data_IF_851031154301
#
_entry.id   IF_851031154301
#
_cell.length_a   1.000
_cell.length_b   1.000
_cell.length_c   1.000
_cell.angle_alpha   90.00
_cell.angle_beta   90.00
_cell.angle_gamma   90.00
#
_symmetry.space_group_name_H-M   'P 1'
#
loop_
_entity.id
_entity.type
_entity.pdbx_description
1 polymer ?
#
# COMPACT_ATOMS: atom_id res chain seq x y z
N UNK A 1 -6.93 -14.80 0.47
CA UNK A 1 -8.05 -13.95 0.43
C UNK A 1 -6.83 -12.85 -0.56
N UNK A 2 -7.60 -12.39 -1.82
CA UNK A 2 -6.79 -11.24 -1.97
C UNK A 2 -7.05 -9.66 -1.14
N UNK A 3 -5.90 -9.07 -0.86
CA UNK A 3 -6.23 -7.83 -0.28
C UNK A 3 -6.65 -6.96 -1.56
N UNK A 4 -7.68 -6.01 -1.00
CA UNK A 4 -8.64 -5.01 -2.39
C UNK A 4 -7.32 -3.56 -2.09
N UNK A 5 -7.66 -3.06 -3.07
CA UNK A 5 -7.25 -1.10 -2.77
C UNK A 5 -8.39 -0.81 -3.53
N UNK A 6 -8.90 -0.17 -2.56
CA UNK A 6 -10.02 1.02 -2.79
C UNK A 6 -9.28 2.59 -2.55
N UNK A 7 -9.81 3.57 -3.55
CA UNK A 7 -9.98 5.12 -3.63
C UNK A 7 -11.06 5.83 -3.20
N UNK A 8 -10.92 6.21 -2.44
CA UNK A 8 -12.27 7.59 -1.88
C UNK A 8 -11.64 8.86 -2.23
N UNK A 9 -12.43 9.97 -3.14
CA UNK A 9 -12.12 11.02 -3.33
C UNK A 9 -13.41 12.08 -2.48
N UNK A 10 -12.57 12.34 -1.58
CA UNK A 10 -13.11 13.44 -0.42
C UNK A 10 -12.81 14.96 -0.32
N UNK A 11 -13.69 16.11 -0.11
CA UNK A 11 -13.30 17.41 0.46
C UNK A 11 -12.27 17.41 1.13
N UNK A 12 -11.71 18.18 1.25
CA UNK A 12 -10.44 18.52 2.10
C UNK A 12 -10.72 18.56 3.19
N UNK A 13 -12.03 19.61 3.53
CA UNK A 13 -12.56 19.99 4.73
C UNK A 13 -12.39 18.83 5.77
N UNK A 14 -13.00 17.72 4.79
CA UNK A 14 -13.84 16.47 5.87
C UNK A 14 -12.23 15.67 6.46
N UNK A 15 -11.26 15.88 5.68
CA UNK A 15 -9.91 15.04 6.10
C UNK A 15 -9.65 14.79 7.49
N UNK A 16 -9.55 15.93 8.06
CA UNK A 16 -9.53 15.84 9.47
C UNK A 16 -9.87 15.27 10.09
N UNK A 17 -11.73 15.43 10.01
CA UNK A 17 -12.38 14.48 11.05
C UNK A 17 -12.17 12.93 10.55
N UNK A 18 -12.12 13.17 9.35
CA UNK A 18 -11.72 11.18 9.18
C UNK A 18 -9.98 10.90 9.89
N UNK A 19 -9.31 11.95 9.58
CA UNK A 19 -8.17 11.50 10.21
C UNK A 19 -7.59 10.86 11.70
N UNK A 20 -8.29 12.06 12.26
CA UNK A 20 -9.14 11.54 13.78
C UNK A 20 -9.67 10.37 14.26
N UNK A 21 -10.69 10.21 13.40
CA UNK A 21 -12.02 8.85 13.34
C UNK A 21 -11.01 7.68 13.03
N UNK A 22 -9.75 7.45 12.11
CA UNK A 22 -9.27 6.66 11.88
C UNK A 22 -7.63 6.55 12.85
N UNK A 23 -7.57 7.35 13.49
CA UNK A 23 -6.27 7.29 14.48
C UNK A 23 -5.06 7.66 13.79
N UNK A 24 -5.12 8.50 12.47
CA UNK A 24 -3.71 8.85 11.85
C UNK A 24 -3.39 9.93 11.92
N UNK A 25 -1.85 9.49 12.42
CA UNK A 25 -0.87 10.51 12.64
C UNK A 25 -0.15 10.93 11.56
N UNK A 26 0.29 12.23 11.48
CA UNK A 26 1.56 12.57 10.67
C UNK A 26 2.35 12.00 10.70
N UNK A 27 3.35 10.94 9.71
CA UNK A 27 4.60 10.79 10.01
C UNK A 27 6.34 11.43 10.12
N UNK A 28 5.79 13.26 10.41
CA UNK A 28 6.95 13.78 10.23
C UNK A 28 8.28 13.44 11.17
N UNK A 29 7.81 12.83 12.22
CA UNK A 29 9.12 12.34 13.23
C UNK A 29 8.61 10.98 13.67
N UNK A 30 8.56 9.68 13.05
CA UNK A 30 8.47 8.70 13.51
C UNK A 30 9.55 7.94 13.41
N UNK A 31 10.33 7.36 14.56
CA UNK A 31 11.51 6.67 14.03
C UNK A 31 11.62 5.69 13.46
N UNK A 32 12.34 5.36 12.28
CA UNK A 32 13.13 4.09 11.77
C UNK A 32 12.27 2.91 12.68
N UNK A 33 10.98 2.54 12.52
CA UNK A 33 10.89 1.06 13.18
C UNK A 33 11.62 0.01 12.78
N UNK A 34 12.69 -0.17 12.49
CA UNK A 34 13.57 -0.95 12.64
C UNK A 34 13.70 -1.24 13.94
N UNK A 35 13.33 -2.70 14.22
CA UNK A 35 13.71 -3.81 15.00
C UNK A 35 13.09 -3.87 15.91
N UNK A 36 11.84 -4.90 15.87
CA UNK A 36 11.99 -6.14 17.04
C UNK A 36 10.63 -5.17 18.37
N UNK A 37 9.72 -6.47 18.20
CA UNK A 37 9.16 -7.01 19.59
C UNK A 37 7.40 -6.69 19.60
N UNK A 38 6.87 -6.37 18.54
CA UNK A 38 5.66 -6.36 17.69
C UNK A 38 5.80 -7.43 16.76
N UNK A 39 5.56 -8.58 16.63
CA UNK A 39 5.06 -8.69 14.96
C UNK A 39 3.88 -9.06 15.71
N UNK A 40 2.59 -8.32 15.34
CA UNK A 40 0.73 -8.35 15.30
C UNK A 40 1.06 -9.30 13.97
N UNK A 41 0.65 -10.75 14.35
CA UNK A 41 0.70 -11.41 12.97
C UNK A 41 -0.32 -10.58 12.34
N UNK A 42 0.11 -10.62 11.05
CA UNK A 42 -0.61 -10.38 9.91
C UNK A 42 -2.29 -11.45 10.17
N UNK A 43 -3.06 -10.40 10.16
CA UNK A 43 -4.48 -11.40 10.56
C UNK A 43 -4.98 -11.33 9.22
N UNK A 44 -4.21 -11.80 8.31
CA UNK A 44 -4.95 -12.21 7.22
C UNK A 44 -6.51 -13.38 8.05
N UNK A 45 -7.33 -12.38 7.93
CA UNK A 45 -8.63 -13.07 8.57
C UNK A 45 -9.74 -12.51 7.55
N UNK A 46 -10.32 -12.92 7.11
CA UNK A 46 -11.94 -12.16 6.78
C UNK A 46 -12.42 -12.38 8.02
N UNK A 47 -12.38 -11.32 8.90
CA UNK A 47 -13.54 -11.35 10.09
C UNK A 47 -15.18 -10.62 9.21
N UNK A 48 -15.34 -11.84 9.50
CA UNK A 48 -17.28 -11.99 9.54
C UNK A 48 -17.48 -10.12 9.58
N UNK A 49 -17.73 -9.44 8.82
CA UNK A 49 -18.30 -7.87 8.70
C UNK A 49 -19.26 -7.82 9.97
N UNK A 50 -19.97 -9.22 10.78
CA UNK A 50 -20.90 -8.95 12.04
C UNK A 50 -20.14 -9.08 13.08
N UNK A 51 -18.34 -9.67 13.04
CA UNK A 51 -18.13 -9.90 13.97
C UNK A 51 -17.04 -8.50 14.47
N UNK A 52 -16.62 -7.93 13.17
CA UNK A 52 -16.05 -6.57 13.49
C UNK A 52 -17.23 -5.35 13.75
N UNK A 53 -18.57 -5.85 13.41
CA UNK A 53 -19.37 -5.20 13.80
C UNK A 53 -19.94 -4.99 15.82
N UNK A 54 -19.42 -6.11 16.80
CA UNK A 54 -19.72 -6.30 17.57
C UNK A 54 -18.43 -6.24 18.54
N UNK A 55 -16.94 -6.26 18.04
CA UNK A 55 -16.16 -5.66 19.03
C UNK A 55 -15.71 -4.02 19.32
N UNK A 56 -15.55 -3.85 20.25
CA UNK A 56 -15.70 -2.29 20.95
C UNK A 56 -14.10 -1.79 20.29
N UNK A 57 -13.15 -2.70 20.19
CA UNK A 57 -11.63 -2.44 19.58
C UNK A 57 -11.96 -2.38 18.02
N UNK A 58 -13.12 -2.44 17.10
CA UNK A 58 -12.66 -2.07 15.93
C UNK A 58 -13.85 -0.81 15.79
N UNK A 59 -14.42 -0.11 16.52
CA UNK A 59 -15.49 1.40 17.09
C UNK A 59 -14.81 2.45 16.34
N UNK A 60 -13.40 2.58 16.19
CA UNK A 60 -12.55 3.52 16.07
C UNK A 60 -12.66 3.86 14.10
N UNK A 61 -12.10 2.19 14.05
CA UNK A 61 -12.10 1.83 12.55
C UNK A 61 -13.41 1.79 11.80
N UNK A 62 -14.60 1.39 12.10
CA UNK A 62 -15.57 1.58 11.68
C UNK A 62 -16.00 2.69 11.39
N UNK A 63 -16.02 3.67 12.63
CA UNK A 63 -16.61 5.00 12.84
C UNK A 63 -15.74 5.60 11.52
N UNK A 64 -14.70 5.51 11.37
CA UNK A 64 -14.15 6.00 9.99
C UNK A 64 -14.04 5.28 8.56
N UNK A 65 -14.46 4.54 8.20
CA UNK A 65 -14.70 3.57 7.47
C UNK A 65 -16.44 4.15 7.10
N UNK A 66 -16.97 4.33 7.97
CA UNK A 66 -18.88 5.05 7.64
C UNK A 66 -18.63 6.44 7.55
N UNK A 67 -17.90 7.21 7.97
CA UNK A 67 -17.43 8.27 7.59
C UNK A 67 -16.99 8.73 6.17
N UNK A 68 -15.84 7.63 5.63
CA UNK A 68 -15.18 7.43 3.98
C UNK A 68 -16.70 7.17 3.45
N UNK A 69 -17.49 6.52 3.35
CA UNK A 69 -18.75 5.66 2.73
C UNK A 69 -19.60 6.83 2.68
N UNK A 70 -19.93 7.83 3.86
CA UNK A 70 -21.01 8.95 3.44
C UNK A 70 -20.48 10.01 3.36
N UNK A 71 -19.13 10.34 3.65
CA UNK A 71 -18.54 11.80 3.02
C UNK A 71 -17.52 11.65 1.93
N UNK A 72 -17.66 10.58 1.12
CA UNK A 72 -16.50 10.38 -0.51
C UNK A 72 -17.56 9.66 -1.44
N UNK A 73 -16.61 9.84 -3.04
CA UNK A 73 -17.09 8.79 -3.91
C UNK A 73 -16.14 7.58 -3.88
N UNK A 74 -16.41 6.36 -4.41
CA UNK A 74 -15.28 6.24 -4.85
C UNK A 74 -14.52 6.06 -6.51
N UNK A 75 -13.99 6.35 -6.69
CA UNK A 75 -13.83 7.21 -8.31
C UNK A 75 -13.22 5.65 -8.75
N UNK A 76 -12.26 4.60 -7.98
CA UNK A 76 -12.09 4.26 -8.89
C UNK A 76 -11.96 2.73 -7.89
N UNK A 77 -11.76 1.58 -8.86
CA UNK A 77 -11.08 -0.17 -7.74
C UNK A 77 -10.25 -0.61 -8.83
N UNK A 78 -9.66 -0.89 -7.83
CA UNK A 78 -8.31 -1.66 -8.34
C UNK A 78 -8.75 -3.11 -8.86
N UNK A 79 -8.90 -3.80 -9.67
CA UNK A 79 -9.20 -5.40 -10.04
C UNK A 79 -8.34 -6.28 -9.52
N UNK A 80 -6.91 -6.21 -9.64
CA UNK A 80 -5.98 -6.77 -8.79
C UNK A 80 -5.84 -6.96 -7.51
N UNK A 81 -4.91 -7.88 -7.02
CA UNK A 81 -4.20 -8.06 -5.53
C UNK A 81 -3.95 -6.59 -5.31
N UNK A 82 -4.39 -5.97 -3.70
CA UNK A 82 -3.56 -4.87 -3.09
C UNK A 82 -2.26 -5.04 -2.99
N UNK A 83 -1.76 -6.21 -2.96
CA UNK A 83 -0.52 -6.68 -2.90
C UNK A 83 0.71 -6.08 -4.17
N UNK A 84 -0.18 -6.42 -5.48
CA UNK A 84 0.26 -5.73 -6.59
C UNK A 84 -0.09 -4.32 -6.41
N UNK A 85 -0.43 -2.85 -6.06
CA UNK A 85 -0.38 -2.27 -5.82
C UNK A 85 0.77 -1.34 -4.92
N UNK A 86 0.77 -2.84 -4.14
CA UNK A 86 1.42 -1.96 -2.97
C UNK A 86 3.46 -2.30 -3.71
N UNK A 87 3.36 -3.28 -4.33
CA UNK A 87 4.70 -3.40 -4.78
C UNK A 87 5.33 -2.22 -6.10
N UNK A 88 3.94 -1.93 -6.79
CA UNK A 88 3.97 -0.90 -7.79
C UNK A 88 4.52 0.39 -7.05
N UNK A 89 3.98 0.84 -5.62
CA UNK A 89 4.05 1.99 -5.08
C UNK A 89 5.62 1.54 -4.63
N UNK A 90 6.32 0.76 -4.29
CA UNK A 90 7.49 0.36 -3.72
C UNK A 90 8.59 0.26 -4.56
N UNK A 91 8.10 -0.42 -6.11
CA UNK A 91 9.05 0.15 -7.12
C UNK A 91 8.84 1.71 -7.65
N UNK A 92 7.64 2.51 -7.84
CA UNK A 92 8.47 3.29 -8.27
C UNK A 92 9.34 4.05 -6.80
N UNK A 93 8.99 3.75 -5.88
CA UNK A 93 9.80 4.85 -4.65
C UNK A 93 11.16 4.18 -5.06
N UNK A 94 11.62 3.14 -5.36
CA UNK A 94 12.55 2.70 -4.96
C UNK A 94 13.50 2.82 -6.05
N UNK A 95 12.92 2.50 -7.31
CA UNK A 95 13.66 2.23 -8.62
C UNK A 95 13.36 4.18 -9.70
N UNK A 96 12.22 4.54 -9.49
CA UNK A 96 11.97 5.65 -10.09
C UNK A 96 11.89 6.89 -9.34
N UNK A 97 12.14 7.18 -8.02
CA UNK A 97 12.31 8.19 -7.32
C UNK A 97 10.97 8.71 -6.90
N UNK A 98 10.06 7.81 -6.99
CA UNK A 98 8.73 8.40 -6.90
C UNK A 98 7.85 7.99 -5.87
N UNK A 99 7.99 9.01 -4.82
CA UNK A 99 7.61 8.44 -3.34
C UNK A 99 6.25 9.07 -2.80
N UNK A 100 5.20 8.42 -3.94
CA UNK A 100 3.58 8.40 -3.43
C UNK A 100 3.25 8.17 -1.86
N UNK A 101 3.91 7.20 -1.66
CA UNK A 101 3.91 7.26 0.00
C UNK A 101 4.78 7.65 1.24
N UNK A 102 5.74 8.60 0.70
CA UNK A 102 6.20 9.43 1.82
C UNK A 102 5.34 10.30 2.74
N UNK A 103 4.26 10.87 2.62
CA UNK A 103 3.62 11.58 2.93
C UNK A 103 2.07 10.82 3.80
N UNK A 104 2.21 9.04 3.93
CA UNK A 104 1.56 8.57 4.26
C UNK A 104 1.63 8.60 5.56
N UNK A 105 0.17 8.13 6.59
CA UNK A 105 -0.29 8.42 7.73
C UNK A 105 0.51 6.60 8.40
N UNK A 106 1.30 7.03 9.95
CA UNK A 106 1.01 6.26 10.59
C UNK A 106 -0.15 4.96 10.36
N UNK A 107 0.51 3.87 10.64
CA UNK A 107 -0.55 2.57 10.78
C UNK A 107 -1.51 2.65 11.41
N UNK A 108 -2.60 2.53 11.17
CA UNK A 108 -4.15 2.69 12.15
C UNK A 108 -3.87 1.20 12.82
N UNK A 109 -4.90 1.51 14.08
CA UNK A 109 -5.19 -0.19 14.97
C UNK A 109 -5.44 -1.24 13.86
N UNK A 110 -6.08 -0.88 12.78
CA UNK A 110 -6.50 -1.54 11.35
C UNK A 110 -5.47 -1.87 10.43
N UNK A 111 -5.26 -2.95 10.67
CA UNK A 111 -3.94 -3.52 9.61
C UNK A 111 -3.64 -2.82 8.49
N UNK A 112 -4.95 -2.42 7.53
CA UNK A 112 -4.51 -1.65 6.57
C UNK A 112 -4.32 -0.38 6.17
N UNK A 113 -3.02 -0.19 5.63
CA UNK A 113 -1.94 1.05 4.92
C UNK A 113 -3.39 2.05 4.53
N UNK A 114 -2.83 3.13 4.96
CA UNK A 114 -4.08 4.00 4.34
C UNK A 114 -2.84 5.58 3.98
N UNK A 115 -2.58 5.77 2.48
CA UNK A 115 -2.24 6.69 2.17
C UNK A 115 -3.16 8.02 1.66
N UNK A 116 -2.57 9.17 1.56
CA UNK A 116 -2.95 10.58 1.30
C UNK A 116 -2.76 11.08 -0.07
N UNK A 117 -3.47 10.98 -1.04
CA UNK A 117 -2.90 11.86 -2.39
C UNK A 117 -3.49 13.59 -1.94
N UNK A 118 -2.82 14.06 -2.34
CA UNK A 118 -3.22 15.70 -1.98
C UNK A 118 -2.19 16.39 -3.07
N UNK A 119 -2.61 18.03 -3.00
CA UNK A 119 -2.23 18.65 -3.90
C UNK A 119 -0.64 18.96 -4.25
N UNK A 120 -0.35 18.72 -2.92
CA UNK A 120 1.51 18.52 -3.24
C UNK A 120 2.11 17.06 -3.39
N UNK A 121 0.78 16.54 -3.23
CA UNK A 121 1.50 14.97 -3.89
C UNK A 121 1.62 15.07 -5.61
N UNK A 122 0.11 15.69 -5.75
CA UNK A 122 -0.17 16.02 -7.53
C UNK A 122 0.75 16.79 -7.82
N UNK A 123 1.57 18.26 -7.54
CA UNK A 123 1.75 18.87 -7.70
C UNK A 123 3.36 18.16 -8.47
N UNK A 124 4.07 17.05 -6.88
CA UNK A 124 5.57 16.46 -7.04
C UNK A 124 5.40 15.50 -8.49
N UNK A 125 4.20 14.90 -8.62
CA UNK A 125 4.44 13.23 -9.12
C UNK A 125 3.57 13.28 -10.62
N UNK A 126 2.05 14.26 -10.39
CA UNK A 126 1.41 13.97 -11.56
C UNK A 126 1.97 13.75 -13.25
N UNK A 127 3.41 14.78 -13.25
CA UNK A 127 3.40 14.06 -14.91
C UNK A 127 4.49 13.35 -14.49
N UNK A 128 5.43 12.88 -13.25
CA UNK A 128 6.43 11.53 -13.60
C UNK A 128 5.11 10.08 -13.32
N UNK A 129 4.22 10.30 -13.12
CA UNK A 129 3.27 9.08 -13.31
C UNK A 129 2.07 8.65 -14.39
N UNK A 130 2.47 9.75 -15.34
CA UNK A 130 1.98 9.74 -16.90
C UNK A 130 2.33 8.37 -17.31
N UNK A 131 0.78 7.89 -17.69
CA UNK A 131 1.15 6.24 -18.15
C UNK A 131 1.89 6.11 -19.55
N UNK A 132 1.86 7.10 -20.38
CA UNK A 132 2.61 7.30 -21.72
C UNK A 132 4.39 6.96 -21.37
N UNK A 133 4.87 7.43 -20.19
CA UNK A 133 6.12 6.89 -19.58
C UNK A 133 6.31 5.54 -19.35
N UNK A 134 5.54 4.43 -19.16
CA UNK A 134 5.30 3.27 -18.82
C UNK A 134 5.02 2.22 -20.05
N UNK A 135 5.40 0.85 -19.69
CA UNK A 135 5.13 -0.06 -20.85
C UNK A 135 4.92 -1.23 -19.47
N UNK A 136 3.75 -2.15 -19.87
CA UNK A 136 3.72 -3.35 -19.22
C UNK A 136 4.99 -4.58 -19.28
N UNK A 137 5.97 -4.25 -20.67
CA UNK A 137 7.08 -5.29 -20.29
C UNK A 137 7.92 -4.67 -19.35
N UNK A 138 8.12 -2.89 -19.39
CA UNK A 138 9.07 -2.68 -18.61
C UNK A 138 8.71 -2.89 -16.85
N UNK A 139 7.66 -2.73 -16.78
CA UNK A 139 6.93 -2.40 -15.47
C UNK A 139 7.49 -4.00 -15.12
N UNK A 140 6.48 -5.04 -15.47
CA UNK A 140 7.54 -6.40 -15.59
C UNK A 140 8.61 -6.40 -14.91
N UNK A 141 9.31 -6.57 -15.89
CA UNK A 141 11.44 -6.25 -15.86
C UNK A 141 11.33 -5.53 -14.67
N UNK A 142 11.29 -4.40 -14.39
CA UNK A 142 11.68 -3.78 -13.16
C UNK A 142 11.12 -4.44 -12.13
N UNK A 143 10.09 -5.03 -11.89
CA UNK A 143 9.76 -5.63 -10.57
C UNK A 143 10.45 -7.00 -10.46
N UNK A 144 10.68 -7.61 -11.45
CA UNK A 144 11.41 -9.04 -11.55
C UNK A 144 12.94 -8.58 -10.60
N UNK A 145 13.67 -7.53 -11.33
CA UNK A 145 14.66 -7.26 -10.93
C UNK A 145 14.69 -6.44 -9.65
N UNK A 146 13.53 -6.35 -9.11
CA UNK A 146 13.42 -5.46 -7.76
C UNK A 146 13.68 -6.77 -6.58
N UNK A 147 12.37 -7.90 -7.06
CA UNK A 147 12.57 -8.74 -6.30
C UNK A 147 13.60 -10.19 -6.02
N UNK A 148 14.55 -10.32 -7.21
CA UNK A 148 15.82 -10.84 -7.40
C UNK A 148 16.41 -9.50 -6.08
N UNK A 149 16.91 -8.61 -6.45
CA UNK A 149 17.86 -7.35 -5.21
C UNK A 149 17.22 -7.95 -4.23
N UNK A 150 16.10 -7.79 -3.47
CA UNK A 150 14.91 -7.61 -2.62
C UNK A 150 15.47 -9.49 -1.75
N UNK A 151 15.79 -10.27 -2.84
CA UNK A 151 15.97 -11.59 -2.16
C UNK A 151 17.33 -11.96 -1.93
N UNK A 152 18.20 -10.97 -2.65
CA UNK A 152 19.77 -11.13 -2.16
C UNK A 152 19.93 -10.35 -0.82
N UNK A 153 19.11 -9.07 -0.83
CA UNK A 153 19.46 -8.53 0.42
C UNK A 153 18.88 -9.14 1.65
N UNK A 154 17.81 -9.80 1.56
CA UNK A 154 17.21 -10.50 2.77
C UNK A 154 18.13 -11.48 3.43
N UNK A 155 18.88 -12.56 2.07
CA UNK A 155 19.44 -13.63 2.06
C UNK A 155 21.00 -13.04 2.99
N UNK A 156 21.61 -11.93 2.24
CA UNK A 156 22.70 -11.91 3.71
C UNK A 156 22.31 -11.22 4.73
N UNK A 157 21.05 -10.34 4.91
CA UNK A 157 20.90 -10.07 6.05
C UNK A 157 20.78 -11.50 7.44
N UNK A 158 19.81 -12.39 6.45
CA UNK A 158 19.24 -13.21 7.32
C UNK A 158 20.73 -14.34 7.70
N UNK A 159 20.90 -14.32 6.69
CA UNK A 159 22.44 -15.03 6.92
C UNK A 159 23.43 -14.67 7.64
N UNK A 160 23.81 -13.92 8.20
CA UNK A 160 24.37 -13.14 9.19
C UNK A 160 23.57 -13.29 10.68
N UNK A 161 22.04 -13.59 10.86
CA UNK A 161 21.68 -13.80 12.18
C UNK A 161 21.47 -15.33 12.34
N UNK A 162 21.10 -16.24 11.22
CA UNK A 162 21.09 -17.65 11.70
C UNK A 162 21.96 -18.66 11.05
N UNK A 163 21.91 -19.97 11.91
CA UNK A 163 23.22 -21.20 12.03
C UNK A 163 23.02 -21.41 10.10
N UNK A 164 23.24 -22.38 9.90
CA UNK A 164 23.37 -22.62 8.17
C UNK A 164 22.34 -23.39 8.28
N UNK A 165 21.97 -24.55 8.98
CA UNK A 165 20.93 -25.32 8.59
C UNK A 165 19.59 -24.43 9.07
N UNK A 166 19.89 -23.37 9.83
CA UNK A 166 18.20 -22.48 9.26
C UNK A 166 17.90 -21.85 8.52
N UNK A 167 19.25 -21.29 7.80
CA UNK A 167 19.21 -20.39 6.76
C UNK A 167 18.92 -21.24 5.83
N UNK A 168 19.27 -22.69 5.84
CA UNK A 168 18.61 -23.37 4.01
C UNK A 168 16.92 -23.36 4.77
N UNK A 169 16.41 -23.42 5.69
CA UNK A 169 15.10 -23.96 5.69
C UNK A 169 14.43 -22.48 5.49
N UNK A 170 15.31 -21.00 6.01
CA UNK A 170 14.40 -19.95 5.50
C UNK A 170 14.63 -19.69 4.11
N UNK A 171 15.52 -20.09 3.50
CA UNK A 171 15.58 -19.76 1.75
C UNK A 171 14.80 -21.07 0.60
N UNK A 172 14.62 -22.21 1.32
CA UNK A 172 13.71 -23.22 1.02
C UNK A 172 12.32 -22.70 1.19
N UNK A 173 11.66 -22.03 2.08
CA UNK A 173 10.50 -21.35 2.58
C UNK A 173 10.16 -20.12 1.89
N UNK A 174 11.23 -19.28 1.64
CA UNK A 174 11.46 -17.98 0.50
C UNK A 174 11.02 -18.63 -0.59
N UNK A 175 11.64 -19.82 -1.27
CA UNK A 175 11.49 -19.92 -2.71
C UNK A 175 10.14 -20.51 -3.00
N UNK A 176 9.49 -21.14 -2.08
CA UNK A 176 8.70 -21.99 -2.21
C UNK A 176 7.54 -20.97 -1.88
N UNK A 177 7.70 -19.37 -1.11
CA UNK A 177 6.99 -18.72 -1.01
C UNK A 177 7.09 -17.47 -2.57
N UNK A 178 8.20 -17.66 -3.15
CA UNK A 178 8.34 -16.92 -4.52
C UNK A 178 6.82 -17.38 -5.72
N UNK A 179 6.01 -16.98 -5.31
CA UNK A 179 4.77 -16.84 -6.29
C UNK A 179 4.88 -17.25 -7.22
N UNK A 180 3.83 -18.63 -7.79
CA UNK A 180 3.83 -18.94 -8.55
C UNK A 180 4.07 -17.74 -10.12
N UNK A 181 4.28 -18.29 -11.68
CA UNK A 181 4.20 -16.92 -13.09
C UNK A 181 2.94 -16.42 -12.80
N UNK A 182 3.14 -15.26 -12.34
CA UNK A 182 1.98 -14.19 -12.29
C UNK A 182 1.54 -13.32 -14.24
N UNK A 183 1.59 -14.06 -15.02
CA UNK A 183 1.77 -13.92 -16.39
C UNK A 183 1.25 -12.26 -16.79
N UNK A 184 -0.28 -12.08 -15.98
CA UNK A 184 -0.66 -10.70 -16.26
C UNK A 184 0.25 -9.52 -14.88
N UNK A 185 1.13 -9.71 -14.36
CA UNK A 185 1.99 -8.70 -13.50
C UNK A 185 2.43 -7.43 -14.51
N UNK A 186 2.62 -7.27 -15.71
CA UNK A 186 2.91 -6.26 -16.11
C UNK A 186 1.23 -5.50 -16.44
N UNK A 187 0.20 -6.38 -17.05
CA UNK A 187 -0.88 -5.26 -16.92
C UNK A 187 -1.59 -4.94 -15.47
N UNK A 188 -1.12 -5.67 -14.53
CA UNK A 188 -1.59 -5.16 -13.30
C UNK A 188 -0.97 -3.98 -13.27
N UNK A 189 -0.04 -4.07 -13.28
CA UNK A 189 1.09 -2.60 -12.66
C UNK A 189 0.86 -1.62 -13.40
N UNK A 190 0.77 -1.77 -14.84
CA UNK A 190 0.20 -0.88 -16.07
C UNK A 190 -1.48 -0.16 -15.25
N UNK A 191 -2.34 -1.02 -14.66
CA UNK A 191 -3.25 -0.44 -14.45
C UNK A 191 -3.18 0.37 -13.11
N UNK A 192 -2.23 -0.57 -12.30
CA UNK A 192 -2.23 0.50 -10.91
C UNK A 192 -1.64 1.68 -11.19
N UNK A 193 -1.16 2.04 -12.36
CA UNK A 193 -0.19 3.52 -13.43
C UNK A 193 -1.67 3.97 -13.34
N UNK A 194 -2.19 3.64 -14.20
CA UNK A 194 -3.31 4.30 -14.83
C UNK A 194 -4.14 5.10 -14.21
N UNK A 195 -4.49 4.27 -12.33
CA UNK A 195 -5.64 4.29 -11.45
C UNK A 195 -5.14 5.32 -10.74
N UNK A 196 -3.79 5.20 -10.16
CA UNK A 196 -3.12 6.48 -9.63
C UNK A 196 -3.24 7.96 -10.36
N UNK A 197 -2.16 7.71 -11.50
CA UNK A 197 -2.49 8.72 -12.33
C UNK A 197 -4.15 9.77 -12.44
N UNK A 198 -5.33 8.53 -12.39
CA UNK A 198 -6.50 8.95 -12.50
C UNK A 198 -6.56 10.08 -11.15
N UNK A 199 -6.02 9.15 -10.27
CA UNK A 199 -6.66 9.58 -9.09
C UNK A 199 -6.17 11.03 -8.72
N UNK A 200 -4.91 11.49 -8.98
CA UNK A 200 -3.79 12.59 -8.95
C UNK A 200 -4.94 13.65 -9.72
N UNK A 201 -4.80 12.93 -10.92
CA UNK A 201 -6.09 13.98 -11.83
C UNK A 201 -7.21 14.61 -10.90
N UNK A 202 -8.09 13.69 -10.39
CA UNK A 202 -8.85 14.34 -9.12
C UNK A 202 -8.86 15.38 -8.43
N UNK A 203 -7.54 15.35 -7.90
CA UNK A 203 -6.95 16.34 -6.34
C UNK A 203 -7.39 17.47 -7.26
N UNK A 204 -7.46 18.48 -6.31
CA UNK A 204 -7.51 19.79 -6.30
C UNK A 204 -7.52 20.80 -5.02
N UNK A 205 -7.37 22.39 -5.01
CA UNK A 205 -7.29 22.52 -3.81
C UNK A 205 -8.79 22.23 -2.77
N UNK A 206 -9.71 21.80 -3.24
CA UNK A 206 -11.00 21.37 -2.63
C UNK A 206 -11.12 19.82 -2.10
N UNK A 207 -10.12 18.84 -3.47
CA UNK A 207 -10.51 17.59 -3.15
C UNK A 207 -9.19 16.79 -2.50
N UNK A 208 -8.98 16.02 -2.05
CA UNK A 208 -8.29 14.80 -1.78
C UNK A 208 -8.36 12.78 -2.09
N UNK A 209 -7.56 12.42 -2.11
CA UNK A 209 -7.91 10.98 -2.21
C UNK A 209 -7.00 10.30 -1.27
N UNK A 210 -7.79 9.23 -0.47
CA UNK A 210 -7.47 8.37 0.49
C UNK A 210 -7.31 7.07 -0.39
N UNK A 211 -6.26 6.39 -0.25
CA UNK A 211 -6.27 5.09 -1.02
C UNK A 211 -5.77 3.99 0.39
N UNK A 212 -6.64 3.27 0.33
CA UNK A 212 -6.53 2.17 1.31
C UNK A 212 -6.24 0.76 0.71
N UNK A 213 -5.47 -0.02 1.04
CA UNK A 213 -4.50 -1.79 0.83
C UNK A 213 -5.04 -1.86 1.75
N UNK A 214 -5.99 -3.40 1.98
CA UNK A 214 -6.25 -4.48 2.46
C UNK A 214 -6.53 -5.99 1.99
#
# INVERSE_FOLDING_TARGET
MSSIASFYLMESSNFHEYAKLAGLQQTENLPNLADDDKQVAVYAGGFNAAEIERDPRFKNARNAFDFLRSHSSQPFQFQWSGYVLYDLLELLKDDKQIDLISKGFAKTPSDTPSYLLDASVKELYLTSIDPVHFSEKQLETDYQNRSERLKEKYFKEMASKLPPHELKKFMDLQNDYVEEPFPERGIALMDGITILHGCLNLVNDIDVVIMQIG
#
